data_IF_283175039008
#
_entry.id   IF_283175039008
#
_cell.length_a   1.000
_cell.length_b   1.000
_cell.length_c   1.000
_cell.angle_alpha   90.00
_cell.angle_beta   90.00
_cell.angle_gamma   90.00
#
_symmetry.space_group_name_H-M   'P 1'
#
loop_
_entity.id
_entity.type
_entity.pdbx_description
1 polymer ?
#
# COMPACT_ATOMS: atom_id res chain seq x y z
N UNK A 1 23.75 -54.63 17.66
CA UNK A 1 22.77 -54.32 18.30
C UNK A 1 23.33 -52.90 19.28
N UNK A 2 22.52 -51.82 19.21
CA UNK A 2 22.75 -50.46 20.11
C UNK A 2 21.73 -50.17 20.43
N UNK A 3 21.82 -51.03 22.22
CA UNK A 3 20.66 -50.37 23.18
C UNK A 3 20.85 -48.65 23.81
N UNK A 4 19.46 -48.39 23.34
CA UNK A 4 19.76 -46.83 24.10
C UNK A 4 18.98 -46.73 25.18
N UNK A 5 20.02 -47.23 26.40
CA UNK A 5 19.84 -46.83 27.57
C UNK A 5 18.74 -45.77 28.39
N UNK A 6 17.78 -45.35 28.57
CA UNK A 6 16.78 -44.90 29.06
C UNK A 6 16.87 -45.04 30.84
N UNK A 7 17.24 -43.43 31.69
CA UNK A 7 17.63 -43.40 32.45
C UNK A 7 16.14 -42.98 33.48
N UNK A 8 14.97 -43.11 32.83
CA UNK A 8 13.94 -42.46 33.17
C UNK A 8 12.90 -43.52 33.11
N UNK A 9 12.88 -44.57 32.82
CA UNK A 9 12.01 -45.98 32.91
C UNK A 9 11.33 -45.29 32.02
N UNK A 10 10.60 -44.83 31.39
CA UNK A 10 9.32 -44.15 30.32
C UNK A 10 9.90 -44.41 28.71
N UNK A 11 8.96 -45.83 28.66
CA UNK A 11 9.48 -46.08 26.80
C UNK A 11 9.07 -45.53 25.89
N UNK A 12 8.46 -43.97 26.07
CA UNK A 12 8.76 -43.13 25.19
C UNK A 12 9.59 -42.43 24.99
N UNK A 13 10.43 -42.33 23.97
CA UNK A 13 11.34 -41.33 23.72
C UNK A 13 10.77 -40.22 22.85
N UNK A 14 9.74 -39.34 23.62
CA UNK A 14 9.85 -38.13 23.37
C UNK A 14 10.95 -37.55 22.67
N UNK A 15 11.09 -36.99 21.55
CA UNK A 15 11.93 -35.83 21.11
C UNK A 15 11.32 -34.55 21.45
N UNK A 16 10.80 -34.24 23.12
CA UNK A 16 10.90 -33.20 23.53
C UNK A 16 12.21 -32.50 23.80
N UNK A 17 12.94 -31.92 22.80
CA UNK A 17 14.10 -31.35 22.91
C UNK A 17 13.89 -30.52 23.78
N UNK A 18 14.77 -29.01 24.48
CA UNK A 18 14.79 -28.26 24.99
C UNK A 18 14.72 -26.64 24.93
N UNK A 19 14.23 -26.81 23.31
CA UNK A 19 13.52 -26.11 22.48
C UNK A 19 11.73 -26.02 22.31
N UNK A 20 11.03 -25.55 23.45
CA UNK A 20 9.70 -25.78 23.86
C UNK A 20 8.98 -25.58 22.44
N UNK A 21 8.72 -26.32 21.30
CA UNK A 21 7.54 -26.36 20.46
C UNK A 21 7.13 -27.72 20.77
N UNK A 22 6.55 -29.34 21.01
CA UNK A 22 5.88 -29.84 20.41
C UNK A 22 5.63 -29.98 18.69
N UNK A 23 6.25 -31.02 18.03
CA UNK A 23 6.04 -31.50 16.78
C UNK A 23 4.43 -32.21 16.68
N UNK A 24 3.65 -31.31 16.33
CA UNK A 24 2.23 -31.49 15.88
C UNK A 24 2.36 -31.28 14.37
N UNK A 25 3.39 -31.83 13.74
CA UNK A 25 3.04 -31.37 12.05
C UNK A 25 1.69 -31.84 11.48
N UNK A 26 0.04 -31.77 12.10
CA UNK A 26 -0.15 -31.20 11.05
C UNK A 26 0.15 -30.11 9.90
N UNK A 27 -0.19 -30.72 8.73
CA UNK A 27 0.34 -29.45 7.37
C UNK A 27 -0.33 -28.69 8.01
N UNK A 28 0.34 -27.51 8.46
CA UNK A 28 -0.41 -26.10 8.84
C UNK A 28 -0.22 -25.18 7.53
N UNK A 29 -1.87 -25.03 7.09
CA UNK A 29 -1.68 -24.17 5.86
C UNK A 29 -1.74 -22.45 6.53
N UNK A 30 -0.39 -22.84 6.89
CA UNK A 30 0.11 -21.02 7.45
C UNK A 30 0.39 -20.33 6.69
N UNK A 31 -0.59 -19.84 6.34
CA UNK A 31 0.20 -18.30 5.06
C UNK A 31 1.60 -17.93 5.71
N UNK A 32 1.89 -17.79 4.44
CA UNK A 32 3.63 -17.23 4.32
C UNK A 32 3.73 -15.60 5.28
N UNK A 33 4.58 -15.99 6.22
CA UNK A 33 4.66 -14.43 7.45
C UNK A 33 5.05 -13.30 6.00
N UNK A 34 5.32 -12.99 4.83
CA UNK A 34 5.60 -11.93 3.88
C UNK A 34 4.14 -11.60 3.51
N UNK A 35 3.11 -12.61 3.15
CA UNK A 35 1.56 -12.43 3.23
C UNK A 35 1.13 -11.94 4.11
N UNK A 36 1.24 -12.11 5.08
CA UNK A 36 0.52 -11.12 6.31
C UNK A 36 1.03 -10.06 6.57
N UNK A 37 2.56 -10.20 6.38
CA UNK A 37 3.15 -8.25 6.66
C UNK A 37 2.52 -7.77 5.01
N UNK A 38 2.32 -8.00 4.31
CA UNK A 38 1.29 -7.63 3.18
C UNK A 38 0.01 -6.76 2.97
N UNK A 39 -0.68 -7.81 4.45
CA UNK A 39 -1.68 -8.24 4.66
C UNK A 39 -2.09 -6.57 5.61
N UNK A 40 -1.53 -7.48 6.53
CA UNK A 40 -1.58 -5.80 7.28
C UNK A 40 -1.03 -4.37 6.89
N UNK A 41 0.10 -4.47 6.09
CA UNK A 41 0.62 -3.29 4.81
C UNK A 41 -1.09 -2.23 4.43
N UNK A 42 -1.83 -2.84 3.52
CA UNK A 42 -3.01 -2.75 3.07
C UNK A 42 -3.85 -2.17 3.85
N UNK A 43 -4.06 -3.20 4.88
CA UNK A 43 -4.83 -2.96 5.94
C UNK A 43 -4.70 -1.45 6.97
N UNK A 44 -3.60 -1.11 7.13
CA UNK A 44 -3.15 0.02 7.66
C UNK A 44 -2.96 1.39 6.91
N UNK A 45 -2.33 1.24 5.66
CA UNK A 45 -2.03 2.23 4.91
C UNK A 45 -3.48 2.78 3.91
N UNK A 46 -4.87 1.71 3.70
CA UNK A 46 -5.64 2.12 2.84
C UNK A 46 -7.11 1.57 3.10
N UNK A 47 -7.42 0.24 4.10
CA UNK A 47 -8.42 0.07 5.05
C UNK A 47 -8.92 1.11 6.38
N UNK A 48 -7.85 1.23 7.08
CA UNK A 48 -8.34 2.05 8.12
C UNK A 48 -8.55 3.08 7.84
N UNK A 49 -8.03 4.02 7.06
CA UNK A 49 -8.45 5.07 6.27
C UNK A 49 -9.48 5.52 5.79
N UNK A 50 -9.79 4.81 5.25
CA UNK A 50 -11.15 4.84 4.30
C UNK A 50 -12.25 4.63 5.34
N UNK A 51 -12.21 3.77 6.60
CA UNK A 51 -13.26 3.30 7.55
C UNK A 51 -13.08 4.67 8.64
N UNK A 52 -11.95 5.30 8.69
CA UNK A 52 -11.89 6.10 8.81
C UNK A 52 -12.25 7.39 9.07
N UNK A 53 -12.64 7.90 7.26
CA UNK A 53 -12.79 8.54 6.87
C UNK A 53 -11.52 9.60 6.44
N UNK A 54 -10.53 9.17 6.66
CA UNK A 54 -9.33 9.74 6.98
C UNK A 54 -8.51 9.82 4.92
N UNK A 55 -9.82 10.95 4.41
CA UNK A 55 -9.51 11.11 2.66
C UNK A 55 -8.04 11.69 2.26
N UNK A 56 -7.53 12.50 3.07
CA UNK A 56 -5.73 13.23 2.68
C UNK A 56 -4.97 12.21 2.71
N UNK A 57 -4.34 11.24 3.98
CA UNK A 57 -3.56 9.97 3.91
C UNK A 57 -4.23 8.93 3.07
N UNK A 58 -5.49 8.90 2.41
CA UNK A 58 -6.05 8.13 1.37
C UNK A 58 -5.74 8.09 -0.11
N UNK A 59 -5.66 9.82 -0.16
CA UNK A 59 -5.23 10.81 -1.37
C UNK A 59 -3.65 10.70 -1.38
N UNK A 60 -3.02 10.88 -0.44
CA UNK A 60 -1.57 10.90 -0.38
C UNK A 60 -0.96 9.25 -1.00
N UNK A 61 -1.54 8.52 -0.18
CA UNK A 61 -1.47 6.86 -0.76
C UNK A 61 -1.90 6.28 -2.02
N UNK A 62 -2.58 7.19 -2.21
CA UNK A 62 -3.52 6.38 -3.72
C UNK A 62 -2.24 6.09 -4.76
N UNK A 63 -1.01 7.00 -5.02
CA UNK A 63 -0.04 6.62 -5.69
C UNK A 63 0.40 5.54 -5.99
N UNK A 64 0.42 4.31 -4.95
CA UNK A 64 0.95 3.23 -4.65
C UNK A 64 -0.35 1.98 -4.94
N UNK A 65 -1.58 2.69 -4.97
CA UNK A 65 -2.71 1.40 -5.30
C UNK A 65 -2.33 0.65 -6.52
N UNK A 66 -2.40 1.08 -7.18
CA UNK A 66 -2.09 0.19 -8.97
C UNK A 66 -1.12 -0.82 -8.71
N UNK A 67 0.15 -0.71 -8.21
CA UNK A 67 1.42 -1.49 -7.60
C UNK A 67 1.10 -2.43 -6.45
N UNK A 68 0.26 -2.11 -5.67
CA UNK A 68 -0.28 -2.94 -4.97
C UNK A 68 -0.84 -3.82 -5.13
N UNK A 69 -2.24 -3.85 -6.29
CA UNK A 69 -2.81 -4.31 -6.77
C UNK A 69 -2.16 -5.86 -7.79
N UNK A 70 -1.32 -5.07 -8.70
CA UNK A 70 -0.05 -5.86 -9.37
C UNK A 70 0.74 -7.27 -8.25
N UNK A 71 1.06 -6.68 -7.59
CA UNK A 71 1.60 -7.24 -6.21
C UNK A 71 1.01 -8.57 -5.58
N UNK A 72 -0.17 -8.05 -5.18
CA UNK A 72 -1.23 -8.99 -5.02
C UNK A 72 -1.38 -10.10 -5.87
N UNK A 73 -1.49 -9.91 -7.42
CA UNK A 73 -1.80 -10.85 -8.18
C UNK A 73 -0.45 -11.83 -8.06
N UNK A 74 0.52 -11.05 -7.93
CA UNK A 74 1.72 -11.77 -8.03
C UNK A 74 2.10 -13.13 -7.06
N UNK A 75 1.19 -12.53 -5.95
CA UNK A 75 1.85 -13.54 -4.78
C UNK A 75 0.32 -14.72 -4.49
N UNK A 76 -0.58 -14.06 -5.22
CA UNK A 76 -1.74 -15.36 -5.12
C UNK A 76 -1.64 -16.40 -6.39
N UNK A 77 -0.54 -15.94 -7.14
CA UNK A 77 -0.57 -17.02 -8.01
C UNK A 77 0.62 -17.91 -7.55
N UNK A 78 1.45 -17.29 -6.88
CA UNK A 78 2.60 -18.39 -5.84
C UNK A 78 1.46 -19.04 -4.56
N UNK A 79 0.57 -18.85 -3.86
CA UNK A 79 -0.05 -18.86 -2.58
C UNK A 79 -1.10 -19.58 -3.28
N UNK A 80 -2.41 -18.97 -3.71
CA UNK A 80 -3.32 -19.72 -4.18
C UNK A 80 -4.34 -19.64 -2.98
N UNK A 81 -4.06 -18.14 -2.14
CA UNK A 81 -5.14 -17.59 -1.13
C UNK A 81 -5.72 -17.34 -1.59
N UNK A 82 -6.89 -17.64 -1.49
CA UNK A 82 -8.51 -17.24 -1.56
C UNK A 82 -8.65 -15.29 -1.08
N UNK A 83 -8.17 -15.43 -0.11
CA UNK A 83 -8.71 -13.82 0.55
C UNK A 83 -7.27 -12.89 0.48
N UNK A 84 -6.22 -12.90 -0.74
CA UNK A 84 -5.68 -12.26 -1.39
C UNK A 84 -6.53 -11.48 -2.62
N UNK A 85 -7.36 -12.32 -3.14
CA UNK A 85 -8.55 -11.66 -4.31
C UNK A 85 -9.94 -10.68 -3.45
N UNK A 86 -9.95 -11.22 -2.24
CA UNK A 86 -10.70 -9.90 -1.14
C UNK A 86 -10.08 -9.08 -0.92
N UNK A 87 -8.87 -8.86 -0.87
CA UNK A 87 -8.01 -7.45 -0.68
C UNK A 87 -7.49 -6.67 -1.76
N UNK A 88 -7.66 -7.74 -2.96
CA UNK A 88 -7.59 -6.67 -4.18
C UNK A 88 -9.00 -6.00 -4.58
N UNK A 89 -10.22 -6.89 -4.62
CA UNK A 89 -11.53 -6.26 -4.49
C UNK A 89 -11.45 -5.47 -3.98
N UNK A 90 -10.90 -4.98 -2.47
CA UNK A 90 -11.26 -4.02 -1.46
C UNK A 90 -10.42 -2.66 -2.16
N UNK A 91 -9.36 -3.24 -2.46
CA UNK A 91 -8.22 -2.04 -2.82
C UNK A 91 -8.65 -1.68 -4.34
N UNK A 92 -9.40 -2.14 -5.58
CA UNK A 92 -10.70 -1.66 -6.29
C UNK A 92 -11.52 -0.48 -5.94
N UNK A 93 -12.11 -1.18 -5.45
CA UNK A 93 -13.44 -0.53 -4.55
C UNK A 93 -12.50 0.93 -3.94
N UNK A 94 -12.28 0.77 -3.36
CA UNK A 94 -11.11 2.09 -2.86
C UNK A 94 -10.55 3.00 -3.79
N UNK A 95 -10.11 2.26 -4.82
CA UNK A 95 -9.79 3.91 -5.77
C UNK A 95 -10.93 3.92 -6.31
N UNK A 96 -11.54 3.55 -6.96
CA UNK A 96 -12.85 3.67 -7.40
C UNK A 96 -13.79 5.00 -6.76
N UNK A 97 -13.98 4.86 -5.26
CA UNK A 97 -14.55 5.79 -4.35
C UNK A 97 -13.55 6.93 -4.28
N UNK A 98 -12.23 7.39 -4.00
CA UNK A 98 -11.38 8.05 -4.24
C UNK A 98 -11.31 8.76 -5.38
N UNK A 99 -11.52 8.07 -6.73
CA UNK A 99 -11.88 8.52 -8.20
C UNK A 99 -13.19 9.35 -8.06
N UNK A 100 -14.12 8.72 -7.35
CA UNK A 100 -15.73 9.17 -7.22
C UNK A 100 -15.55 10.50 -6.64
N UNK A 101 -14.73 10.13 -5.53
CA UNK A 101 -14.85 11.79 -4.64
C UNK A 101 -14.24 12.80 -5.05
N UNK A 102 -12.92 12.38 -5.91
CA UNK A 102 -12.45 13.66 -6.60
C UNK A 102 -13.58 14.39 -7.73
N UNK A 103 -13.96 13.52 -8.47
CA UNK A 103 -14.73 14.04 -9.44
C UNK A 103 -16.23 14.69 -8.87
N UNK A 104 -16.96 14.54 -8.09
CA UNK A 104 -17.69 15.12 -6.63
C UNK A 104 -17.37 16.60 -6.38
N UNK A 105 -15.95 16.69 -5.48
CA UNK A 105 -15.61 17.94 -5.29
C UNK A 105 -15.24 18.49 -6.82
N UNK A 106 -14.81 18.24 -7.76
CA UNK A 106 -14.44 19.03 -9.17
C UNK A 106 -15.92 19.76 -9.49
N UNK A 107 -17.16 18.72 -9.47
CA UNK A 107 -18.07 19.12 -9.44
C UNK A 107 -18.74 20.47 -8.67
N UNK A 108 -18.94 20.12 -7.88
CA UNK A 108 -19.43 21.21 -6.48
C UNK A 108 -18.67 22.27 -6.82
N UNK A 109 -17.28 22.17 -6.47
CA UNK A 109 -16.41 23.76 -7.06
C UNK A 109 -16.95 24.26 -8.54
N UNK A 110 -17.34 23.21 -9.70
CA UNK A 110 -17.69 24.27 -11.14
C UNK A 110 -19.14 24.80 -10.87
N UNK A 111 -19.82 23.71 -9.60
CA UNK A 111 -21.56 24.36 -9.73
C UNK A 111 -21.76 25.56 -8.99
N UNK A 112 -20.80 25.44 -7.69
CA UNK A 112 -21.22 26.39 -6.56
C UNK A 112 -20.39 27.88 -7.07
N UNK A 113 -19.14 27.57 -7.85
CA UNK A 113 -18.19 28.90 -7.88
C UNK A 113 -18.84 30.06 -8.72
N UNK A 114 -19.88 29.51 -10.12
CA UNK A 114 -20.11 30.26 -10.80
C UNK A 114 -21.61 30.97 -10.53
N UNK A 115 -21.26 32.00 -9.60
CA UNK A 115 -22.58 33.10 -9.83
C UNK A 115 -22.63 33.88 -10.87
N UNK A 116 -24.40 32.99 -11.54
CA UNK A 116 -24.58 33.44 -12.77
C UNK A 116 -25.61 32.48 -13.72
N UNK A 117 -26.48 32.66 -13.88
CA UNK A 117 -27.42 31.91 -14.53
C UNK A 117 -27.40 31.38 -15.77
N UNK A 118 -26.44 30.34 -16.11
CA UNK A 118 -26.12 30.06 -17.47
C UNK A 118 -26.17 28.54 -17.85
N UNK A 119 -26.35 28.24 -18.35
CA UNK A 119 -26.22 26.15 -18.78
C UNK A 119 -25.39 26.27 -18.68
N UNK A 120 -24.64 25.51 -17.89
CA UNK A 120 -23.16 25.25 -18.36
C UNK A 120 -23.27 23.64 -19.14
N UNK A 121 -22.66 23.54 -20.04
CA UNK A 121 -22.13 22.44 -20.65
C UNK A 121 -21.45 21.58 -20.50
N UNK A 122 -21.52 20.56 -19.64
CA UNK A 122 -20.18 19.82 -18.92
C UNK A 122 -20.09 18.65 -19.72
N UNK A 123 -18.56 18.86 -20.28
CA UNK A 123 -17.85 18.14 -21.07
C UNK A 123 -16.87 17.33 -20.35
N UNK A 124 -17.03 15.45 -20.25
CA UNK A 124 -16.67 14.39 -19.86
C UNK A 124 -14.95 14.69 -20.57
N UNK A 125 -13.84 15.26 -20.23
CA UNK A 125 -12.83 14.63 -20.46
C UNK A 125 -12.05 13.75 -20.19
N UNK A 126 -10.74 13.01 -20.26
CA UNK A 126 -10.02 12.03 -19.49
C UNK A 126 -9.01 12.53 -19.06
N UNK A 127 -8.65 11.92 -18.04
CA UNK A 127 -8.31 12.69 -16.65
C UNK A 127 -6.97 12.26 -16.96
N UNK A 128 -5.81 12.91 -17.19
CA UNK A 128 -4.55 12.78 -17.58
C UNK A 128 -4.02 12.90 -15.66
N UNK A 129 -3.24 11.86 -15.17
CA UNK A 129 -2.18 12.01 -14.18
C UNK A 129 -0.98 11.63 -14.47
N UNK A 130 -0.38 12.84 -13.78
CA UNK A 130 1.35 12.80 -13.63
C UNK A 130 1.86 11.62 -13.12
N UNK A 131 2.79 10.95 -13.20
CA UNK A 131 3.55 10.18 -13.10
C UNK A 131 3.64 9.77 -11.54
N UNK A 132 3.68 8.81 -10.84
CA UNK A 132 4.11 8.62 -9.21
C UNK A 132 4.89 9.63 -8.79
N UNK A 133 5.92 9.96 -9.49
CA UNK A 133 7.13 10.64 -8.77
C UNK A 133 7.18 12.24 -8.79
N UNK A 134 6.30 12.51 -9.75
CA UNK A 134 6.04 13.94 -10.62
C UNK A 134 5.00 14.41 -9.55
N UNK A 135 3.91 13.45 -9.03
CA UNK A 135 2.55 13.32 -8.42
C UNK A 135 3.26 13.66 -6.62
N UNK A 136 4.04 12.94 -6.00
CA UNK A 136 4.95 13.04 -4.92
C UNK A 136 5.49 14.43 -4.80
N UNK A 137 6.59 15.01 -5.43
CA UNK A 137 7.61 16.08 -5.90
C UNK A 137 6.20 16.96 -5.60
N UNK A 138 5.35 17.44 -6.31
CA UNK A 138 4.08 17.88 -6.29
C UNK A 138 3.25 18.49 -5.08
N UNK A 139 3.40 17.35 -3.76
CA UNK A 139 2.68 17.19 -2.91
C UNK A 139 3.56 17.48 -1.99
N UNK A 140 5.13 17.23 -1.65
CA UNK A 140 5.83 17.50 -0.72
C UNK A 140 6.42 18.69 -0.47
N UNK A 141 7.03 18.98 -2.30
CA UNK A 141 7.64 20.08 -2.31
C UNK A 141 6.93 21.82 -2.85
N UNK A 142 5.78 21.16 -3.46
CA UNK A 142 4.65 21.81 -4.39
C UNK A 142 5.19 22.13 -5.49
N UNK A 143 3.87 22.76 -6.28
CA UNK A 143 4.16 22.40 -8.14
C UNK A 143 5.35 23.68 -8.66
N UNK A 144 5.96 23.39 -9.22
CA UNK A 144 7.29 24.29 -9.40
C UNK A 144 6.79 24.76 -11.11
N UNK A 145 7.44 26.22 -10.68
CA UNK A 145 7.42 27.15 -11.86
C UNK A 145 7.72 26.75 -13.25
N UNK A 146 6.66 26.74 -14.40
CA UNK A 146 7.32 26.65 -15.82
C UNK A 146 7.63 24.80 -15.88
N UNK A 147 7.51 23.94 -14.94
CA UNK A 147 7.38 22.89 -15.12
C UNK A 147 9.01 22.22 -14.74
N UNK A 148 10.12 22.87 -14.57
CA UNK A 148 11.16 22.82 -13.85
C UNK A 148 11.18 22.36 -12.54
N UNK A 149 11.00 21.07 -12.70
CA UNK A 149 11.51 20.05 -11.88
C UNK A 149 12.62 19.25 -11.78
N UNK A 150 13.08 19.31 -10.61
CA UNK A 150 14.95 19.09 -10.02
C UNK A 150 14.58 17.83 -10.32
N UNK A 151 15.43 17.52 -11.49
CA UNK A 151 15.70 15.94 -11.74
C UNK A 151 16.19 15.60 -11.10
N UNK A 152 17.16 15.99 -9.67
CA UNK A 152 18.13 15.03 -8.72
C UNK A 152 17.11 14.61 -7.57
N UNK A 153 15.86 15.10 -7.22
CA UNK A 153 14.82 15.06 -6.39
C UNK A 153 14.00 14.24 -7.04
N UNK A 154 13.76 13.92 -8.45
CA UNK A 154 12.93 13.12 -8.80
C UNK A 154 13.33 11.76 -9.19
N UNK A 155 14.91 11.68 -9.59
CA UNK A 155 15.71 10.68 -9.79
C UNK A 155 15.58 9.60 -7.81
N UNK A 156 15.91 10.85 -7.40
CA UNK A 156 16.08 10.33 -5.53
C UNK A 156 14.38 9.68 -4.89
N UNK A 157 13.42 10.38 -5.40
CA UNK A 157 11.84 9.88 -5.35
C UNK A 157 11.91 8.61 -5.60
N UNK A 158 12.07 8.42 -7.32
CA UNK A 158 11.81 7.26 -8.13
C UNK A 158 12.59 6.07 -7.01
N UNK A 159 13.86 6.42 -6.87
CA UNK A 159 14.29 5.00 -6.04
C UNK A 159 13.91 4.75 -4.66
N UNK A 160 13.24 6.02 -3.89
CA UNK A 160 12.89 5.63 -2.62
C UNK A 160 11.28 4.45 -2.81
N UNK A 161 10.23 5.59 -4.17
CA UNK A 161 9.05 4.37 -4.56
C UNK A 161 9.56 2.92 -4.99
N UNK A 162 10.41 2.57 -5.01
CA UNK A 162 10.96 1.25 -5.44
C UNK A 162 10.84 0.30 -4.13
N UNK A 163 11.30 0.88 -3.16
CA UNK A 163 11.47 0.22 -2.05
C UNK A 163 10.03 0.16 -1.42
N UNK A 164 10.37 -1.22 -0.84
CA UNK A 164 8.80 -2.02 -0.30
C UNK A 164 7.84 -1.42 0.95
N UNK A 165 6.77 -1.66 1.06
CA UNK A 165 6.10 -0.93 2.03
C UNK A 165 5.93 0.67 2.26
N UNK A 166 7.09 1.05 1.72
CA UNK A 166 7.08 2.82 1.73
C UNK A 166 5.32 3.43 1.89
N UNK A 167 5.28 4.03 2.71
CA UNK A 167 4.18 4.87 2.92
C UNK A 167 4.37 6.87 2.35
N UNK A 168 3.57 7.40 2.54
CA UNK A 168 3.62 8.54 1.68
C UNK A 168 4.77 9.47 3.25
N UNK A 169 4.08 9.22 4.56
CA UNK A 169 4.98 10.43 5.14
C UNK A 169 6.33 9.51 5.31
N UNK A 170 7.10 8.81 4.59
CA UNK A 170 8.29 7.92 5.14
C UNK A 170 9.02 8.54 4.03
N UNK A 171 8.01 8.77 2.82
CA UNK A 171 8.73 9.37 1.63
C UNK A 171 9.12 11.19 1.77
N UNK A 172 7.90 11.54 2.73
CA UNK A 172 8.31 13.07 2.99
C UNK A 172 9.31 13.19 4.05
N UNK A 173 9.55 12.50 5.17
CA UNK A 173 10.55 12.62 6.12
C UNK A 173 11.67 12.58 5.10
N UNK A 174 12.07 11.39 4.36
CA UNK A 174 13.57 11.41 3.51
C UNK A 174 13.63 12.37 2.48
N UNK A 175 13.04 13.32 1.66
CA UNK A 175 12.92 14.18 0.70
C UNK A 175 13.05 15.19 1.40
N UNK A 176 12.30 15.57 2.63
CA UNK A 176 12.63 16.71 3.42
C UNK A 176 13.90 16.75 4.10
N UNK A 177 14.36 15.57 4.60
CA UNK A 177 15.98 15.53 5.19
C UNK A 177 17.10 15.81 4.09
N UNK A 178 16.46 15.23 3.03
CA UNK A 178 17.58 15.32 1.89
C UNK A 178 17.63 17.22 1.21
N UNK A 179 16.70 17.41 1.30
CA UNK A 179 16.72 19.33 1.16
C UNK A 179 17.11 20.09 2.25
N UNK A 180 17.34 19.32 3.26
CA UNK A 180 18.14 20.46 4.32
C UNK A 180 19.65 19.84 4.39
N UNK A 181 20.32 18.98 3.99
CA UNK A 181 21.13 18.35 3.04
C UNK A 181 22.06 19.18 1.94
N UNK A 182 21.17 19.85 1.33
CA UNK A 182 21.09 20.59 -0.29
C UNK A 182 21.48 22.18 0.08
#
# INVERSE_FOLDING_TARGET
MTTTLSLTGKHHINHLNLTGKSSSYSKSTTTPYYVVKFKKYIFDSFITPIMSKQWKILRQNAYNITNTINRLQSYYTITKDETLLLYENMLLIIKTTIDTTDELENLENNLFNTNGNVAQLMYKVPRIRLSPPYELYNLIIGKPDKFAYDKKIIDYITDIIKKEYITFNEIEEKVKSKLEDL
#
